data_IF_853643227152
#
_entry.id   IF_853643227152
#
_cell.length_a   1.000
_cell.length_b   1.000
_cell.length_c   1.000
_cell.angle_alpha   90.00
_cell.angle_beta   90.00
_cell.angle_gamma   90.00
#
_symmetry.space_group_name_H-M   'P 1'
#
loop_
_entity.id
_entity.type
_entity.pdbx_description
1 polymer ?
#
# COMPACT_ATOMS: atom_id res chain seq x y z
N UNK A 1 11.44 -16.14 -21.32
CA UNK A 1 12.63 -14.85 -21.52
C UNK A 1 11.97 -14.19 -22.69
N UNK A 2 10.79 -12.91 -22.67
CA UNK A 2 10.62 -11.89 -23.34
C UNK A 2 12.01 -11.07 -23.11
N UNK A 3 12.62 -11.42 -24.54
CA UNK A 3 13.78 -10.64 -24.67
C UNK A 3 13.57 -9.28 -24.82
N UNK A 4 14.00 -8.65 -23.42
CA UNK A 4 14.33 -6.75 -23.49
C UNK A 4 14.24 -6.30 -24.98
N UNK A 5 13.19 -5.66 -25.51
CA UNK A 5 13.47 -5.32 -26.99
C UNK A 5 13.97 -3.94 -26.49
N UNK A 6 15.67 -3.59 -26.35
CA UNK A 6 15.89 -2.32 -26.42
C UNK A 6 16.41 -1.61 -27.40
N UNK A 7 15.23 -0.38 -27.87
CA UNK A 7 15.54 0.44 -28.90
C UNK A 7 16.85 1.17 -29.06
N UNK A 8 18.35 0.28 -29.23
CA UNK A 8 19.53 1.24 -29.46
C UNK A 8 19.69 1.07 -30.61
N UNK A 9 19.77 1.98 -31.72
CA UNK A 9 20.31 1.60 -32.60
C UNK A 9 21.39 2.95 -33.32
N UNK A 10 21.87 3.74 -32.62
CA UNK A 10 23.01 4.73 -32.17
C UNK A 10 23.53 4.75 -30.84
N UNK A 11 24.89 4.88 -31.25
CA UNK A 11 25.67 4.76 -29.57
C UNK A 11 25.87 6.00 -29.89
N UNK A 12 26.12 6.46 -28.31
CA UNK A 12 26.29 8.13 -28.13
C UNK A 12 26.88 8.18 -26.86
N UNK A 13 27.61 9.23 -26.38
CA UNK A 13 28.43 9.33 -25.13
C UNK A 13 27.56 9.43 -24.12
N UNK A 14 28.16 8.44 -23.27
CA UNK A 14 26.84 8.34 -21.86
C UNK A 14 26.91 9.02 -21.29
N UNK A 15 27.63 10.23 -20.86
CA UNK A 15 28.26 10.97 -19.85
C UNK A 15 27.19 12.00 -20.36
N UNK A 16 27.21 12.60 -21.47
CA UNK A 16 26.55 13.05 -22.36
C UNK A 16 25.00 13.25 -22.30
N UNK A 17 24.36 11.81 -22.71
CA UNK A 17 23.12 11.19 -23.10
C UNK A 17 22.57 11.61 -21.40
N UNK A 18 23.15 10.86 -20.39
CA UNK A 18 22.97 11.08 -18.78
C UNK A 18 22.53 12.39 -18.37
N UNK A 19 23.31 13.42 -18.90
CA UNK A 19 23.33 14.76 -18.56
C UNK A 19 21.81 14.99 -19.69
N UNK A 20 22.08 15.01 -20.55
CA UNK A 20 20.72 16.09 -21.47
C UNK A 20 19.15 14.96 -21.24
N UNK A 21 19.43 13.61 -20.33
CA UNK A 21 17.94 12.86 -19.95
C UNK A 21 17.62 13.48 -18.65
N UNK A 22 18.65 13.35 -18.29
CA UNK A 22 18.42 14.50 -16.72
C UNK A 22 17.52 15.76 -16.85
N UNK A 23 18.45 16.53 -17.81
CA UNK A 23 17.63 18.05 -17.92
C UNK A 23 16.43 17.51 -18.62
N UNK A 24 15.74 16.94 -19.26
CA UNK A 24 14.87 16.63 -19.81
C UNK A 24 13.85 15.73 -18.93
N UNK A 25 14.04 14.98 -18.10
CA UNK A 25 13.12 14.82 -16.83
C UNK A 25 12.87 16.03 -15.90
N UNK A 26 13.98 17.00 -15.54
CA UNK A 26 13.88 18.02 -15.12
C UNK A 26 12.88 19.05 -15.81
N UNK A 27 12.91 19.48 -17.01
CA UNK A 27 12.04 20.35 -18.03
C UNK A 27 10.89 19.35 -18.14
N UNK A 28 10.47 18.09 -18.30
CA UNK A 28 9.08 17.34 -17.94
C UNK A 28 8.33 17.64 -16.59
N UNK A 29 8.64 18.45 -15.61
CA UNK A 29 8.66 18.29 -14.04
C UNK A 29 8.62 17.62 -12.75
N UNK A 30 9.42 16.46 -13.32
CA UNK A 30 9.12 15.00 -12.64
C UNK A 30 9.49 15.35 -11.28
N UNK A 31 9.17 14.44 -10.20
CA UNK A 31 9.64 14.99 -8.45
C UNK A 31 10.57 14.77 -8.64
N UNK A 32 11.06 15.88 -7.23
CA UNK A 32 12.68 15.50 -6.93
C UNK A 32 12.93 14.03 -6.23
N UNK A 33 12.67 13.18 -5.96
CA UNK A 33 12.14 11.87 -5.45
C UNK A 33 12.45 11.15 -7.10
N UNK A 34 12.11 11.49 -7.73
CA UNK A 34 12.21 10.67 -9.21
C UNK A 34 13.26 10.86 -10.38
N UNK A 35 13.28 12.02 -9.83
CA UNK A 35 14.88 12.53 -10.55
C UNK A 35 16.34 11.83 -9.65
N UNK A 36 16.18 11.93 -8.51
CA UNK A 36 17.12 11.18 -7.72
C UNK A 36 17.27 9.89 -8.28
N UNK A 37 15.92 9.31 -8.31
CA UNK A 37 15.87 7.53 -8.70
C UNK A 37 16.75 7.39 -10.45
N UNK A 38 16.39 8.36 -10.85
CA UNK A 38 17.16 8.38 -12.11
C UNK A 38 18.89 8.23 -12.68
N UNK A 39 18.68 9.75 -11.55
CA UNK A 39 20.50 10.00 -11.33
C UNK A 39 20.80 8.39 -10.88
N UNK A 40 20.50 8.30 -9.30
CA UNK A 40 21.16 7.02 -8.98
C UNK A 40 21.82 5.56 -10.16
N UNK A 41 20.63 5.38 -11.07
CA UNK A 41 20.28 4.14 -11.77
C UNK A 41 21.62 4.67 -12.60
N UNK A 42 21.35 5.85 -13.67
CA UNK A 42 22.31 6.25 -14.17
C UNK A 42 23.97 6.72 -14.37
N UNK A 43 23.84 7.15 -13.05
CA UNK A 43 25.32 7.38 -11.87
C UNK A 43 26.00 5.58 -12.03
N UNK A 44 25.35 4.64 -11.36
CA UNK A 44 25.59 3.39 -11.54
C UNK A 44 26.15 2.68 -13.00
N UNK A 45 25.28 3.17 -13.77
CA UNK A 45 25.56 2.83 -15.34
C UNK A 45 26.90 3.65 -15.76
N UNK A 46 27.05 4.87 -15.32
CA UNK A 46 28.46 5.44 -16.07
C UNK A 46 29.73 4.30 -15.26
N UNK A 47 29.62 4.44 -13.77
CA UNK A 47 30.44 3.82 -12.72
C UNK A 47 31.08 2.01 -13.25
N UNK A 48 29.71 1.30 -13.62
CA UNK A 48 29.87 0.15 -14.67
C UNK A 48 30.40 0.09 -15.90
N UNK A 49 30.00 0.84 -16.75
CA UNK A 49 31.09 1.32 -17.88
C UNK A 49 32.61 1.28 -17.47
N UNK A 50 32.48 2.42 -17.02
CA UNK A 50 34.10 2.88 -16.73
C UNK A 50 34.68 1.62 -15.64
N UNK A 51 34.37 0.64 -14.57
CA UNK A 51 35.16 0.07 -14.06
C UNK A 51 34.63 -1.16 -15.03
N UNK A 52 34.20 -1.89 -15.79
CA UNK A 52 34.59 -2.94 -17.10
C UNK A 52 34.71 -2.92 -18.39
N UNK A 53 35.99 -1.37 -18.53
CA UNK A 53 36.44 -0.98 -19.45
C UNK A 53 35.53 -0.68 -20.99
N UNK A 54 33.77 -0.65 -20.76
CA UNK A 54 33.14 -0.87 -21.78
C UNK A 54 33.25 0.21 -22.98
N UNK A 55 33.94 1.35 -22.63
CA UNK A 55 34.06 2.42 -23.36
C UNK A 55 32.98 3.18 -22.74
N UNK A 56 32.97 4.81 -23.28
CA UNK A 56 32.36 5.82 -23.32
C UNK A 56 30.67 5.92 -23.67
N UNK A 57 30.75 5.07 -24.43
CA UNK A 57 29.58 4.87 -25.42
C UNK A 57 27.56 4.59 -25.05
N UNK A 58 27.03 4.87 -24.82
CA UNK A 58 25.84 4.07 -24.99
C UNK A 58 25.14 3.08 -26.02
N UNK A 59 25.36 2.01 -25.89
CA UNK A 59 25.14 0.70 -26.53
C UNK A 59 23.95 -0.56 -26.21
N UNK A 60 23.91 -0.99 -27.07
CA UNK A 60 22.97 -2.33 -26.57
C UNK A 60 23.78 -3.58 -25.45
N UNK A 61 24.90 -3.50 -25.86
CA UNK A 61 25.46 -4.53 -25.28
C UNK A 61 25.99 -3.99 -23.90
N UNK A 62 26.13 -2.71 -23.54
CA UNK A 62 26.40 -2.31 -22.00
C UNK A 62 24.84 -2.48 -21.73
N UNK A 63 24.23 -2.15 -22.03
CA UNK A 63 22.90 -1.88 -21.20
C UNK A 63 22.64 -3.42 -20.70
N UNK A 64 22.76 -4.26 -21.69
CA UNK A 64 22.55 -5.92 -21.53
C UNK A 64 23.46 -6.46 -20.44
N UNK A 65 24.47 -6.31 -20.27
CA UNK A 65 25.81 -6.66 -19.90
C UNK A 65 25.07 -6.02 -17.91
N UNK A 66 25.22 -4.53 -17.59
CA UNK A 66 24.35 -3.53 -16.89
C UNK A 66 23.77 -4.48 -16.05
N UNK A 67 22.23 -5.03 -16.56
CA UNK A 67 21.10 -5.65 -16.55
C UNK A 67 21.18 -6.67 -16.06
N UNK A 68 22.17 -8.09 -16.61
CA UNK A 68 22.59 -9.12 -16.27
C UNK A 68 23.75 -9.06 -15.00
N UNK A 69 24.16 -7.68 -15.11
CA UNK A 69 25.45 -7.92 -13.57
C UNK A 69 24.27 -7.39 -12.73
N UNK A 70 23.28 -6.97 -12.11
CA UNK A 70 22.46 -6.59 -11.64
C UNK A 70 21.30 -7.56 -11.45
N UNK A 71 21.62 -8.92 -11.95
CA UNK A 71 20.92 -9.88 -11.69
C UNK A 71 19.62 -9.62 -12.26
N UNK A 72 19.34 -8.70 -13.70
CA UNK A 72 17.40 -8.48 -13.81
C UNK A 72 17.55 -9.42 -14.71
N UNK A 73 15.85 -10.10 -14.59
CA UNK A 73 15.82 -11.58 -15.34
C UNK A 73 15.64 -12.60 -14.23
N UNK A 74 15.87 -13.12 -13.39
CA UNK A 74 15.66 -13.83 -12.23
C UNK A 74 14.84 -13.79 -11.25
N UNK A 75 13.52 -13.62 -12.02
CA UNK A 75 11.88 -13.96 -11.66
C UNK A 75 11.31 -14.91 -10.75
N UNK A 76 12.28 -15.97 -10.33
CA UNK A 76 11.98 -17.23 -9.40
C UNK A 76 12.17 -16.92 -8.20
N UNK A 77 12.79 -15.49 -7.65
CA UNK A 77 12.83 -15.35 -6.05
C UNK A 77 12.60 -14.08 -5.57
N UNK A 78 11.84 -13.87 -4.39
CA UNK A 78 11.51 -13.03 -3.73
C UNK A 78 12.68 -12.22 -3.42
N UNK A 79 14.10 -11.58 -3.37
CA UNK A 79 14.60 -11.13 -2.63
C UNK A 79 14.90 -10.05 -2.38
N UNK A 80 15.56 -9.58 -1.30
CA UNK A 80 15.89 -8.38 -1.08
C UNK A 80 16.35 -7.48 -2.22
N UNK A 81 16.13 -5.76 -2.39
CA UNK A 81 15.94 -5.68 -4.07
C UNK A 81 15.28 -5.27 -5.02
N UNK A 82 14.33 -6.39 -5.53
CA UNK A 82 13.35 -6.85 -6.42
C UNK A 82 12.71 -5.51 -7.12
N UNK A 83 12.33 -4.65 -5.98
CA UNK A 83 11.77 -3.48 -6.19
C UNK A 83 12.49 -1.98 -7.00
N UNK A 84 14.37 -2.52 -6.46
CA UNK A 84 15.00 -1.85 -6.97
C UNK A 84 15.60 -2.28 -8.40
N UNK A 85 15.80 -3.54 -8.84
CA UNK A 85 15.67 -3.87 -10.09
C UNK A 85 14.90 -4.22 -11.01
N UNK A 86 13.80 -3.61 -10.27
CA UNK A 86 12.87 -3.17 -11.37
C UNK A 86 12.84 -1.68 -12.04
N UNK A 87 13.50 -1.05 -10.71
CA UNK A 87 13.82 0.48 -10.93
C UNK A 87 14.88 0.67 -12.41
N UNK A 88 15.97 -0.23 -11.92
CA UNK A 88 16.80 -0.44 -13.11
C UNK A 88 16.70 -0.68 -14.46
N UNK A 89 15.95 -2.15 -14.80
CA UNK A 89 15.52 -2.40 -16.21
C UNK A 89 14.71 -1.01 -16.56
N UNK A 90 13.69 -0.11 -15.85
CA UNK A 90 13.22 0.96 -16.38
C UNK A 90 13.44 2.38 -16.73
N UNK A 91 15.06 2.66 -15.49
CA UNK A 91 16.20 3.50 -15.79
C UNK A 91 16.48 3.30 -17.11
N UNK A 92 17.20 1.94 -17.75
CA UNK A 92 17.74 1.88 -18.53
C UNK A 92 17.16 1.81 -19.83
N UNK A 93 15.77 1.48 -19.84
CA UNK A 93 14.91 1.41 -20.86
C UNK A 93 14.41 3.02 -21.47
N UNK A 94 13.92 3.91 -19.94
CA UNK A 94 13.91 5.30 -20.29
C UNK A 94 15.23 5.96 -21.24
N UNK A 95 16.29 5.47 -20.01
CA UNK A 95 17.54 6.17 -21.64
C UNK A 95 17.37 5.54 -23.04
N UNK A 96 17.52 4.53 -23.18
CA UNK A 96 17.77 3.58 -24.56
C UNK A 96 16.42 4.13 -25.36
N UNK A 97 15.44 4.27 -24.96
CA UNK A 97 14.20 5.58 -25.65
C UNK A 97 14.52 6.80 -26.00
N UNK A 98 15.08 7.44 -24.99
CA UNK A 98 15.78 8.78 -24.99
C UNK A 98 17.25 8.99 -26.06
N UNK A 99 18.07 7.96 -26.03
CA UNK A 99 19.02 7.83 -27.04
C UNK A 99 18.79 7.70 -28.33
N UNK A 100 17.18 6.79 -29.01
CA UNK A 100 16.70 6.46 -30.14
C UNK A 100 16.23 8.15 -30.19
N UNK A 101 15.06 8.50 -29.91
CA UNK A 101 13.99 9.31 -29.61
C UNK A 101 14.18 11.14 -29.60
N UNK A 102 15.34 10.95 -28.67
CA UNK A 102 15.98 12.32 -27.97
C UNK A 102 14.47 12.76 -27.37
N UNK A 103 13.85 12.06 -27.05
CA UNK A 103 12.33 12.20 -26.02
C UNK A 103 12.24 11.21 -25.23
N UNK A 104 11.93 11.94 -24.13
CA UNK A 104 11.59 10.60 -22.79
C UNK A 104 10.26 11.01 -23.02
N UNK A 105 9.20 9.92 -23.52
CA UNK A 105 7.85 9.79 -22.81
C UNK A 105 7.56 9.05 -21.67
N UNK A 106 6.52 9.61 -21.49
CA UNK A 106 5.98 9.65 -20.04
C UNK A 106 5.54 8.06 -19.90
N UNK A 107 6.50 6.90 -19.72
CA UNK A 107 5.94 6.10 -20.04
C UNK A 107 4.90 5.24 -18.70
N UNK A 108 4.77 6.22 -17.59
CA UNK A 108 3.61 6.51 -17.21
C UNK A 108 2.56 7.30 -17.99
N UNK A 109 1.28 5.87 -18.72
CA UNK A 109 0.48 6.04 -19.24
C UNK A 109 -0.42 7.40 -18.68
N UNK A 110 -0.03 8.28 -18.63
CA UNK A 110 -0.63 10.10 -17.77
C UNK A 110 -1.49 9.65 -17.07
N UNK A 111 -0.93 9.42 -15.78
CA UNK A 111 -2.61 9.88 -15.02
C UNK A 111 -3.44 10.42 -15.48
N UNK A 112 -3.96 10.52 -16.65
CA UNK A 112 -4.30 11.61 -17.60
C UNK A 112 -5.10 12.70 -16.56
N UNK A 113 -4.25 13.52 -16.55
CA UNK A 113 -4.62 14.73 -15.41
C UNK A 113 -5.95 14.84 -15.72
N UNK A 114 -6.68 14.22 -14.94
CA UNK A 114 -8.42 14.35 -15.40
C UNK A 114 -8.74 15.93 -15.01
N UNK A 115 -8.78 16.35 -16.09
CA UNK A 115 -9.35 17.99 -16.38
C UNK A 115 -10.57 17.59 -16.32
N UNK A 116 -11.83 17.75 -15.10
CA UNK A 116 -12.96 18.14 -15.60
C UNK A 116 -13.21 19.01 -15.73
N UNK A 117 -14.58 19.44 -16.19
CA UNK A 117 -14.95 20.57 -16.65
C UNK A 117 -15.38 21.65 -15.59
N UNK A 118 -15.38 22.68 -15.58
CA UNK A 118 -15.57 23.81 -14.63
C UNK A 118 -17.00 23.07 -13.58
N UNK A 119 -17.93 22.96 -14.21
CA UNK A 119 -19.46 22.36 -13.75
C UNK A 119 -19.09 21.37 -12.69
N UNK A 120 -18.44 19.94 -13.29
CA UNK A 120 -18.44 18.97 -12.42
C UNK A 120 -17.37 18.82 -11.51
N UNK A 121 -15.79 20.33 -11.28
CA UNK A 121 -15.17 20.19 -10.50
C UNK A 121 -15.79 21.37 -9.62
N UNK A 122 -16.94 22.01 -9.72
CA UNK A 122 -17.49 22.63 -8.40
C UNK A 122 -17.83 21.46 -8.18
N UNK A 123 -19.14 20.80 -8.50
CA UNK A 123 -19.76 19.91 -8.00
C UNK A 123 -18.90 18.90 -7.09
N UNK A 124 -17.95 18.08 -7.23
CA UNK A 124 -17.15 17.52 -6.55
C UNK A 124 -16.40 18.06 -5.48
N UNK A 125 -16.06 19.46 -5.58
CA UNK A 125 -15.62 20.13 -4.81
C UNK A 125 -16.56 20.39 -3.19
N UNK A 126 -17.95 20.90 -3.96
CA UNK A 126 -18.98 21.04 -2.74
C UNK A 126 -19.10 19.67 -2.15
N UNK A 127 -19.38 18.39 -3.04
CA UNK A 127 -19.70 17.25 -2.40
C UNK A 127 -18.37 16.43 -1.38
N UNK A 128 -17.10 17.09 -1.55
CA UNK A 128 -16.01 16.97 -1.00
C UNK A 128 -16.39 17.81 0.56
N UNK A 129 -17.28 18.96 0.54
CA UNK A 129 -16.55 19.73 1.70
C UNK A 129 -18.17 19.24 2.23
N UNK A 130 -19.34 18.83 1.70
CA UNK A 130 -20.47 18.14 2.81
C UNK A 130 -20.10 16.74 2.83
N UNK A 131 -18.94 16.01 2.36
CA UNK A 131 -18.72 14.87 3.61
C UNK A 131 -17.69 15.12 4.69
N UNK A 132 -16.76 16.17 4.41
CA UNK A 132 -16.30 16.96 5.53
C UNK A 132 -17.03 17.14 6.86
N UNK A 133 -17.88 17.96 6.16
CA UNK A 133 -18.66 19.01 7.17
C UNK A 133 -20.26 18.01 8.09
N UNK A 134 -20.54 17.57 6.69
CA UNK A 134 -22.05 16.69 7.72
C UNK A 134 -21.89 14.83 7.75
N UNK A 135 -21.09 14.73 6.62
CA UNK A 135 -20.78 13.21 6.99
C UNK A 135 -19.13 12.95 7.89
N UNK A 136 -18.98 13.75 8.39
CA UNK A 136 -17.62 13.74 9.35
C UNK A 136 -16.51 12.74 8.55
N UNK A 137 -16.32 12.82 7.28
CA UNK A 137 -15.29 11.27 6.67
C UNK A 137 -14.08 11.52 6.98
N UNK A 138 -13.47 10.57 7.14
CA UNK A 138 -12.13 10.68 7.35
C UNK A 138 -10.99 11.05 6.59
N UNK A 139 -10.04 11.72 6.62
CA UNK A 139 -9.17 12.26 5.36
C UNK A 139 -8.89 11.54 4.43
N UNK A 140 -8.53 10.01 5.18
CA UNK A 140 -8.12 8.87 4.24
C UNK A 140 -9.39 8.24 3.08
N UNK A 141 -10.43 8.30 3.69
CA UNK A 141 -11.92 7.87 2.91
C UNK A 141 -12.42 8.73 2.14
N UNK A 142 -12.09 9.62 2.04
CA UNK A 142 -12.58 11.15 1.72
C UNK A 142 -11.45 11.17 0.53
N UNK A 143 -10.38 11.21 0.47
CA UNK A 143 -9.06 11.00 -0.59
C UNK A 143 -9.63 9.82 -1.50
N UNK A 144 -9.82 8.61 -1.04
CA UNK A 144 -10.22 7.58 -1.76
C UNK A 144 -11.57 7.48 -2.78
N UNK A 145 -12.61 8.40 -1.89
CA UNK A 145 -13.94 8.60 -2.75
C UNK A 145 -13.40 9.64 -3.91
N UNK A 146 -13.02 10.66 -3.34
CA UNK A 146 -12.85 11.36 -4.28
C UNK A 146 -11.60 11.61 -5.64
N UNK A 147 -10.97 10.37 -5.56
CA UNK A 147 -10.47 9.80 -6.89
C UNK A 147 -11.10 8.90 -7.56
N UNK A 148 -12.04 8.04 -6.86
CA UNK A 148 -13.34 7.55 -7.64
C UNK A 148 -13.71 8.18 -8.33
N UNK A 149 -14.97 9.26 -7.60
CA UNK A 149 -15.41 10.46 -8.63
C UNK A 149 -14.68 10.72 -9.57
N UNK A 150 -13.83 10.96 -9.10
CA UNK A 150 -12.78 11.89 -10.46
C UNK A 150 -12.74 10.69 -11.82
N UNK A 151 -12.78 9.70 -11.37
CA UNK A 151 -12.49 8.59 -12.65
C UNK A 151 -14.46 8.38 -13.10
N UNK A 152 -14.93 8.84 -12.18
CA UNK A 152 -16.69 8.24 -12.61
C UNK A 152 -16.95 9.69 -13.66
N UNK A 153 -16.40 10.84 -12.79
CA UNK A 153 -16.95 12.48 -13.79
C UNK A 153 -16.32 12.59 -14.91
N UNK A 154 -14.83 11.96 -14.97
CA UNK A 154 -14.06 11.71 -16.40
C UNK A 154 -14.56 10.95 -17.51
N UNK A 155 -15.28 9.90 -16.87
CA UNK A 155 -15.96 8.90 -17.63
C UNK A 155 -16.89 9.63 -18.31
N UNK A 156 -18.24 10.58 -17.50
CA UNK A 156 -18.79 11.05 -17.78
C UNK A 156 -18.68 12.27 -19.32
N UNK A 157 -17.54 12.80 -19.04
CA UNK A 157 -17.15 14.17 -19.57
C UNK A 157 -16.67 13.07 -21.12
N UNK A 158 -16.07 11.94 -21.54
CA UNK A 158 -15.79 10.92 -22.54
C UNK A 158 -16.64 10.90 -23.62
N UNK A 159 -17.94 10.78 -22.35
CA UNK A 159 -19.59 10.37 -22.92
C UNK A 159 -20.23 12.16 -23.88
N UNK A 160 -19.43 12.96 -23.59
CA UNK A 160 -19.87 13.90 -23.99
C UNK A 160 -20.85 14.64 -23.38
N UNK A 161 -21.22 14.28 -21.79
CA UNK A 161 -21.72 14.98 -20.75
C UNK A 161 -21.30 16.44 -20.60
N UNK A 162 -21.91 17.04 -20.62
CA UNK A 162 -21.33 19.07 -19.65
C UNK A 162 -21.60 19.25 -19.11
N UNK A 163 -22.90 18.63 -18.40
CA UNK A 163 -23.42 18.98 -16.85
C UNK A 163 -24.13 17.53 -16.17
N UNK A 164 -23.99 17.85 -15.35
CA UNK A 164 -24.25 16.57 -14.40
C UNK A 164 -25.97 16.12 -14.18
N UNK A 165 -26.92 17.09 -14.65
CA UNK A 165 -28.09 16.84 -14.92
C UNK A 165 -28.53 15.84 -16.06
N UNK A 166 -27.40 15.96 -17.19
CA UNK A 166 -27.87 14.51 -18.24
C UNK A 166 -27.16 13.37 -17.95
N UNK A 167 -27.08 13.17 -16.55
CA UNK A 167 -26.39 11.58 -16.35
C UNK A 167 -27.56 10.50 -16.67
N UNK A 168 -27.78 9.84 -17.07
CA UNK A 168 -28.44 8.67 -17.47
C UNK A 168 -28.04 7.45 -16.75
N UNK A 169 -29.30 5.93 -16.27
CA UNK A 169 -29.20 4.97 -15.93
C UNK A 169 -28.04 3.85 -16.51
N UNK A 170 -28.15 4.20 -17.98
CA UNK A 170 -27.17 3.72 -19.07
C UNK A 170 -25.83 3.82 -18.63
N UNK A 171 -25.60 5.29 -18.38
CA UNK A 171 -24.17 5.90 -17.74
C UNK A 171 -23.46 5.06 -16.53
N UNK A 172 -23.96 4.70 -16.06
CA UNK A 172 -24.07 4.08 -14.11
C UNK A 172 -23.75 2.31 -14.53
N UNK A 173 -24.69 2.46 -15.13
CA UNK A 173 -24.52 0.46 -15.82
C UNK A 173 -22.88 0.12 -16.13
N UNK A 174 -22.65 1.04 -17.59
CA UNK A 174 -21.53 1.32 -18.35
C UNK A 174 -20.44 1.66 -17.49
N UNK A 175 -20.61 2.53 -17.08
CA UNK A 175 -19.01 3.15 -15.78
C UNK A 175 -18.81 1.80 -15.00
N UNK A 176 -19.91 0.72 -14.38
CA UNK A 176 -19.80 -0.39 -13.25
C UNK A 176 -19.33 -1.35 -13.74
N UNK A 177 -19.83 -1.99 -15.41
CA UNK A 177 -19.26 -2.86 -16.31
C UNK A 177 -18.05 -2.43 -16.29
N UNK A 178 -17.74 -1.37 -17.01
CA UNK A 178 -15.97 -1.04 -17.47
C UNK A 178 -15.35 -0.91 -16.44
N UNK A 179 -15.56 -0.80 -14.84
CA UNK A 179 -14.83 -0.78 -13.94
C UNK A 179 -14.43 -2.46 -13.72
N UNK A 180 -15.66 -3.49 -13.72
CA UNK A 180 -15.35 -5.04 -13.47
C UNK A 180 -14.84 -5.55 -14.61
N UNK A 181 -14.62 -5.00 -15.87
CA UNK A 181 -14.49 -5.98 -16.98
C UNK A 181 -12.84 -5.47 -17.42
N UNK A 182 -12.82 -4.18 -17.00
CA UNK A 182 -11.20 -3.74 -17.28
C UNK A 182 -10.32 -4.50 -16.18
N UNK A 183 -9.46 -4.78 -16.83
CA UNK A 183 -7.80 -5.24 -16.12
C UNK A 183 -7.12 -4.10 -14.99
N UNK A 184 -6.90 -4.18 -13.97
CA UNK A 184 -6.45 -2.88 -13.12
C UNK A 184 -4.61 -2.91 -13.65
N UNK A 185 -4.73 -1.63 -14.29
CA UNK A 185 -3.66 -1.22 -15.08
C UNK A 185 -2.65 -2.09 -15.61
N UNK A 186 -1.80 -1.41 -16.64
CA UNK A 186 -0.54 -2.28 -17.59
C UNK A 186 -0.15 -3.35 -16.40
N UNK A 187 0.14 -3.55 -15.14
CA UNK A 187 0.91 -4.84 -14.54
C UNK A 187 0.45 -5.62 -14.14
N UNK A 188 -0.75 -5.43 -14.21
CA UNK A 188 -1.52 -6.96 -13.64
C UNK A 188 -2.51 -7.45 -14.64
N UNK A 189 -2.41 -8.07 -15.77
CA UNK A 189 -3.31 -8.24 -16.95
C UNK A 189 -4.26 -9.39 -16.44
N UNK A 190 -4.12 -10.17 -14.98
CA UNK A 190 -4.84 -11.07 -14.64
C UNK A 190 -5.95 -10.53 -13.62
N UNK A 191 -5.97 -9.70 -12.82
CA UNK A 191 -6.81 -9.19 -11.75
C UNK A 191 -8.16 -8.42 -12.01
N UNK A 192 -9.04 -8.95 -11.95
CA UNK A 192 -10.64 -8.36 -12.01
C UNK A 192 -10.45 -7.54 -10.57
N UNK A 193 -11.66 -6.56 -11.09
CA UNK A 193 -11.62 -6.03 -9.15
C UNK A 193 -12.62 -6.61 -8.52
N UNK A 194 -11.70 -6.35 -7.49
CA UNK A 194 -12.89 -7.89 -6.13
C UNK A 194 -13.94 -7.32 -5.97
N UNK A 195 -15.27 -8.43 -5.94
CA UNK A 195 -16.53 -8.05 -5.39
C UNK A 195 -16.45 -6.36 -4.31
N UNK A 196 -15.71 -6.63 -3.36
CA UNK A 196 -15.57 -5.86 -2.09
C UNK A 196 -15.20 -4.25 -2.89
N UNK A 197 -14.29 -4.04 -4.00
CA UNK A 197 -13.77 -2.84 -4.49
C UNK A 197 -14.82 -2.44 -5.18
N UNK A 198 -15.82 -3.39 -5.73
CA UNK A 198 -17.03 -2.73 -6.69
C UNK A 198 -18.14 -2.14 -6.06
N UNK A 199 -18.32 -2.57 -4.64
CA UNK A 199 -19.15 -2.39 -3.53
C UNK A 199 -19.02 -1.28 -3.28
N UNK A 200 -17.84 -0.72 -2.74
CA UNK A 200 -17.38 0.03 -2.31
C UNK A 200 -17.17 1.53 -3.63
N UNK A 201 -16.74 1.27 -4.76
CA UNK A 201 -17.09 1.85 -6.14
C UNK A 201 -18.69 2.34 -6.01
N UNK A 202 -19.58 1.73 -6.03
CA UNK A 202 -21.10 1.42 -6.02
C UNK A 202 -21.12 2.22 -5.12
N UNK A 203 -21.07 2.10 -3.90
CA UNK A 203 -21.31 3.20 -2.63
C UNK A 203 -20.67 4.49 -3.06
N UNK A 204 -19.49 4.89 -3.07
CA UNK A 204 -19.10 6.25 -3.23
C UNK A 204 -20.09 6.76 -4.43
N UNK A 205 -20.07 6.46 -5.72
CA UNK A 205 -21.38 6.62 -6.72
C UNK A 205 -22.69 7.12 -6.32
N UNK A 206 -23.39 6.11 -5.66
CA UNK A 206 -24.59 6.46 -5.20
C UNK A 206 -24.45 7.60 -3.75
N UNK A 207 -23.38 7.30 -3.47
CA UNK A 207 -23.26 9.07 -2.55
C UNK A 207 -23.05 10.21 -2.87
N UNK A 208 -22.50 10.32 -4.10
CA UNK A 208 -22.47 11.22 -4.91
C UNK A 208 -23.98 11.59 -5.40
N UNK A 209 -24.59 10.59 -5.89
CA UNK A 209 -25.97 10.65 -6.62
C UNK A 209 -27.10 11.47 -5.84
N UNK A 210 -26.95 10.93 -4.62
CA UNK A 210 -27.96 11.33 -3.65
C UNK A 210 -27.74 12.81 -2.77
N UNK A 211 -26.32 13.48 -3.39
CA UNK A 211 -26.00 14.66 -3.23
C UNK A 211 -26.43 15.74 -3.94
N UNK A 212 -26.13 15.09 -5.17
CA UNK A 212 -26.80 15.98 -6.28
C UNK A 212 -28.20 15.88 -6.60
N UNK A 213 -28.82 14.92 -6.23
CA UNK A 213 -30.23 15.11 -5.95
C UNK A 213 -30.68 16.15 -5.16
N UNK A 214 -30.32 16.17 -3.45
CA UNK A 214 -30.36 16.76 -2.62
C UNK A 214 -29.78 18.16 -2.88
N UNK A 215 -29.13 18.40 -3.90
CA UNK A 215 -28.51 19.88 -4.26
C UNK A 215 -29.78 20.29 -5.62
N UNK A 216 -30.76 19.59 -5.72
CA UNK A 216 -31.51 19.81 -7.20
C UNK A 216 -30.76 19.45 -8.72
N UNK A 217 -29.98 19.24 -8.63
CA UNK A 217 -28.84 19.50 -9.55
C UNK A 217 -29.50 18.22 -10.73
N UNK A 218 -29.96 16.97 -9.89
CA UNK A 218 -30.07 15.69 -10.53
C UNK A 218 -32.22 15.82 -10.03
N UNK A 219 -33.02 15.87 -11.28
CA UNK A 219 -34.39 15.86 -10.89
C UNK A 219 -34.73 14.51 -10.41
N UNK A 220 -34.26 13.45 -10.78
CA UNK A 220 -34.76 12.11 -10.59
C UNK A 220 -33.53 11.16 -9.85
N UNK A 221 -33.71 10.87 -8.96
CA UNK A 221 -33.23 9.98 -7.84
C UNK A 221 -32.62 8.42 -8.59
N UNK A 222 -31.37 8.70 -9.28
CA UNK A 222 -30.60 7.69 -9.76
C UNK A 222 -30.00 6.49 -9.21
N UNK A 223 -29.79 6.03 -7.56
CA UNK A 223 -29.65 5.63 -6.75
C UNK A 223 -29.67 4.04 -6.80
N UNK A 224 -31.62 3.94 -7.15
CA UNK A 224 -32.25 2.84 -7.29
C UNK A 224 -30.92 2.23 -8.92
N UNK A 225 -31.00 2.77 -9.70
CA UNK A 225 -30.12 1.91 -10.82
C UNK A 225 -29.25 1.19 -10.79
N UNK A 226 -28.63 1.91 -9.77
CA UNK A 226 -27.15 1.32 -9.17
C UNK A 226 -27.25 -0.03 -8.89
N UNK A 227 -26.08 -0.86 -9.64
CA UNK A 227 -26.39 -2.73 -8.88
C UNK A 227 -26.15 -2.82 -7.64
N UNK A 228 -26.81 -3.93 -7.39
CA UNK A 228 -26.44 -4.49 -5.75
C UNK A 228 -25.42 -5.07 -5.80
N UNK A 229 -24.25 -5.23 -5.74
CA UNK A 229 -23.16 -5.81 -5.44
C UNK A 229 -22.83 -6.77 -4.62
N UNK A 230 -23.34 -8.19 -4.38
CA UNK A 230 -23.35 -9.02 -3.25
C UNK A 230 -21.96 -9.69 -2.97
N UNK A 231 -21.31 -8.88 -2.33
CA UNK A 231 -20.22 -9.17 -1.24
C UNK A 231 -20.36 -10.06 -0.28
N UNK A 232 -19.79 -11.79 -0.41
CA UNK A 232 -19.55 -12.84 0.74
C UNK A 232 -19.29 -11.90 2.02
N UNK A 233 -19.87 -12.14 3.32
CA UNK A 233 -19.76 -11.76 4.37
C UNK A 233 -18.38 -12.52 4.80
N UNK A 234 -17.75 -13.52 4.40
CA UNK A 234 -17.26 -14.79 5.08
C UNK A 234 -15.93 -14.62 3.92
N UNK A 235 -15.80 -13.89 2.71
CA UNK A 235 -15.11 -14.57 1.95
C UNK A 235 -13.36 -14.73 1.93
N UNK A 236 -13.07 -14.17 3.05
CA UNK A 236 -11.47 -14.18 3.53
C UNK A 236 -11.49 -14.88 5.05
N UNK A 237 -10.12 -15.76 5.33
CA UNK A 237 -9.98 -16.08 6.15
C UNK A 237 -8.73 -15.51 6.36
N UNK A 238 -8.24 -14.38 7.65
CA UNK A 238 -6.97 -14.22 7.92
C UNK A 238 -5.75 -14.73 7.32
N UNK A 239 -4.87 -13.81 7.13
CA UNK A 239 -3.82 -14.22 6.72
C UNK A 239 -2.90 -14.37 8.61
N UNK A 240 -2.42 -15.21 8.66
CA UNK A 240 -1.82 -15.71 9.86
C UNK A 240 -0.52 -15.97 9.56
N UNK A 241 0.30 -15.81 10.47
CA UNK A 241 1.92 -16.68 10.60
C UNK A 241 1.90 -17.71 11.24
N UNK A 242 2.43 -18.57 10.73
CA UNK A 242 3.15 -19.66 12.01
C UNK A 242 4.00 -18.97 12.92
N UNK A 243 4.45 -19.66 13.93
CA UNK A 243 5.32 -18.55 15.31
C UNK A 243 6.72 -18.28 14.90
N UNK A 244 6.74 -19.50 14.25
CA UNK A 244 8.16 -19.40 14.23
C UNK A 244 8.66 -18.23 13.28
N UNK A 245 7.74 -18.52 12.26
CA UNK A 245 7.99 -17.50 11.19
C UNK A 245 7.89 -15.94 11.95
N UNK A 246 7.35 -15.71 13.11
CA UNK A 246 7.30 -14.55 13.57
C UNK A 246 8.41 -14.24 14.67
N UNK A 247 9.00 -15.01 14.82
CA UNK A 247 10.48 -15.29 15.72
C UNK A 247 11.31 -14.96 14.81
N UNK A 248 11.76 -15.76 13.51
CA UNK A 248 12.37 -15.41 12.43
C UNK A 248 12.62 -13.86 12.32
N UNK A 249 11.37 -13.55 11.52
CA UNK A 249 11.46 -12.29 11.22
C UNK A 249 12.30 -10.93 12.30
N UNK A 250 11.73 -11.29 13.43
CA UNK A 250 12.02 -10.58 14.70
C UNK A 250 14.18 -10.51 14.69
N UNK A 251 14.15 -11.97 14.83
CA UNK A 251 15.23 -12.54 14.69
C UNK A 251 16.90 -11.81 13.31
N UNK A 252 15.50 -11.70 12.56
CA UNK A 252 16.39 -11.38 11.30
C UNK A 252 16.90 -9.56 11.62
N UNK A 253 16.11 -8.98 12.07
CA UNK A 253 16.09 -7.82 12.44
C UNK A 253 17.64 -7.05 13.28
N UNK A 254 18.79 -6.82 12.09
CA UNK A 254 20.14 -6.08 12.70
C UNK A 254 19.85 -4.59 13.89
N UNK A 255 19.89 -5.44 14.66
CA UNK A 255 19.64 -3.91 15.68
C UNK A 255 20.93 -2.92 15.93
N UNK A 256 21.89 -3.66 15.46
CA UNK A 256 23.16 -2.66 15.37
C UNK A 256 23.33 -1.43 14.49
N UNK A 257 22.16 -1.27 13.87
CA UNK A 257 21.96 0.36 12.99
C UNK A 257 20.39 0.95 13.64
N UNK A 258 20.67 2.31 13.53
CA UNK A 258 19.54 2.99 13.76
C UNK A 258 18.44 2.24 13.29
N UNK A 259 17.98 2.16 12.24
CA UNK A 259 17.37 2.02 10.98
C UNK A 259 16.69 0.81 11.63
N UNK A 260 17.48 -0.55 12.04
CA UNK A 260 17.12 -1.70 12.56
C UNK A 260 16.72 -1.46 14.22
N UNK A 261 17.01 -0.73 15.14
CA UNK A 261 16.30 -0.24 15.98
C UNK A 261 15.29 0.26 16.20
N UNK A 262 14.75 0.77 14.69
CA UNK A 262 13.47 1.83 14.86
C UNK A 262 12.57 0.18 14.38
N UNK A 263 12.75 -0.42 13.12
CA UNK A 263 12.25 -1.47 12.06
C UNK A 263 11.92 -2.79 13.42
N UNK A 264 12.43 -2.84 14.26
CA UNK A 264 12.48 -3.92 15.67
C UNK A 264 11.31 -3.54 16.46
N UNK A 265 11.40 -2.35 16.90
CA UNK A 265 10.42 -1.82 17.78
C UNK A 265 9.04 -1.55 16.75
N UNK A 266 9.25 -0.97 15.85
CA UNK A 266 7.51 -1.10 15.01
C UNK A 266 7.47 -2.62 15.01
N UNK A 267 8.04 -3.36 15.33
CA UNK A 267 7.78 -5.26 14.56
C UNK A 267 6.83 -5.58 15.96
N UNK A 268 7.32 -5.31 16.96
CA UNK A 268 7.03 -5.75 17.95
C UNK A 268 5.79 -4.96 18.47
N UNK A 269 5.98 -3.47 18.21
CA UNK A 269 3.93 -3.36 18.69
C UNK A 269 3.61 -3.90 17.81
N UNK A 270 3.41 -4.05 16.61
CA UNK A 270 2.32 -5.01 15.82
C UNK A 270 2.00 -6.23 16.15
N UNK A 271 3.60 -7.06 16.71
CA UNK A 271 3.47 -8.45 16.77
C UNK A 271 3.26 -8.82 18.46
N UNK A 272 3.47 -7.92 19.43
CA UNK A 272 3.56 -8.07 20.86
C UNK A 272 1.68 -7.74 21.22
N UNK A 273 1.60 -6.38 20.90
CA UNK A 273 1.06 -5.04 21.31
C UNK A 273 -0.30 -5.53 19.98
N UNK A 274 0.08 -6.06 18.54
CA UNK A 274 -1.37 -5.99 17.68
C UNK A 274 -2.03 -4.45 17.47
N UNK A 275 -0.87 -3.56 17.51
CA UNK A 275 -1.17 -1.94 17.37
C UNK A 275 -1.69 -1.60 15.66
N UNK A 276 -2.51 -1.10 14.93
CA UNK A 276 -2.66 -0.65 14.08
C UNK A 276 -1.47 0.13 13.03
N UNK A 277 -0.93 -0.09 11.63
CA UNK A 277 0.20 0.16 11.13
C UNK A 277 -0.33 1.97 11.34
N UNK A 278 -1.57 2.66 11.32
CA UNK A 278 -1.73 3.86 11.08
C UNK A 278 -1.35 4.44 12.73
N UNK A 279 -1.42 3.66 13.72
CA UNK A 279 -1.09 3.99 15.36
C UNK A 279 0.10 4.51 15.92
N UNK A 280 0.86 3.02 15.06
CA UNK A 280 2.13 3.10 14.89
C UNK A 280 2.93 4.32 14.58
N UNK A 281 2.37 4.47 13.38
CA UNK A 281 3.41 5.64 12.39
C UNK A 281 2.86 6.67 13.05
N UNK A 282 1.77 6.76 13.82
CA UNK A 282 1.39 8.77 14.52
C UNK A 282 1.71 8.33 15.82
N UNK A 283 2.19 7.39 17.00
CA UNK A 283 2.95 7.33 17.45
C UNK A 283 3.64 8.59 17.91
N UNK A 284 3.34 9.47 19.48
CA UNK A 284 3.91 10.61 19.90
C UNK A 284 4.73 10.04 21.21
N UNK A 285 5.80 10.58 21.40
CA UNK A 285 6.26 10.56 22.92
C UNK A 285 6.17 10.84 23.96
N UNK A 286 4.97 11.76 24.35
CA UNK A 286 3.86 12.10 25.49
C UNK A 286 2.85 11.25 25.37
N UNK A 287 3.07 9.71 24.41
CA UNK A 287 1.95 9.12 24.48
C UNK A 287 2.43 7.83 24.86
N UNK A 288 4.00 7.45 25.48
CA UNK A 288 4.59 6.67 26.16
C UNK A 288 4.56 7.21 27.56
N UNK A 289 4.25 6.30 28.66
CA UNK A 289 3.92 6.16 29.96
C UNK A 289 4.99 5.30 30.45
N UNK A 290 6.18 5.93 31.07
CA UNK A 290 7.33 5.15 31.25
C UNK A 290 6.81 4.55 32.61
N UNK A 291 6.38 5.54 33.77
CA UNK A 291 6.18 5.19 35.06
C UNK A 291 5.51 4.06 35.08
N UNK A 292 3.98 4.33 34.55
CA UNK A 292 2.70 3.61 34.55
C UNK A 292 3.24 1.97 33.63
N UNK A 293 4.05 1.98 32.85
CA UNK A 293 4.33 0.84 31.84
C UNK A 293 3.39 0.70 31.08
N UNK A 294 2.64 1.95 30.72
CA UNK A 294 1.86 2.12 29.23
C UNK A 294 1.85 3.07 28.76
N UNK A 295 1.54 2.73 26.90
CA UNK A 295 1.36 3.57 25.91
C UNK A 295 -0.18 3.39 26.03
N UNK A 296 -0.94 5.23 25.73
CA UNK A 296 -1.99 5.50 25.37
C UNK A 296 -2.27 5.75 24.32
N UNK A 297 -3.31 5.57 23.20
CA UNK A 297 -2.83 6.11 21.26
C UNK A 297 -4.53 6.38 21.58
N UNK A 298 -5.05 7.32 20.95
CA UNK A 298 -6.56 7.31 20.37
C UNK A 298 -6.68 6.85 18.78
N UNK A 299 -6.66 5.49 18.36
CA UNK A 299 -7.16 5.03 17.37
C UNK A 299 -7.00 5.87 16.21
N UNK A 300 -6.33 5.90 15.15
CA UNK A 300 -6.91 6.41 13.90
C UNK A 300 -7.77 6.15 13.32
N UNK A 301 -8.02 4.70 13.32
CA UNK A 301 -9.59 4.46 12.51
C UNK A 301 -10.71 4.75 12.67
N UNK A 302 -10.77 4.38 14.24
CA UNK A 302 -12.22 4.19 15.35
C UNK A 302 -12.61 5.74 15.99
N UNK A 303 -11.20 6.85 16.61
CA UNK A 303 -11.41 7.69 17.48
C UNK A 303 -11.56 7.10 18.75
N UNK A 304 -11.06 5.64 19.27
CA UNK A 304 -11.37 5.33 20.25
C UNK A 304 -10.00 5.42 21.19
N UNK A 305 -9.54 5.98 22.03
CA UNK A 305 -8.73 5.67 23.23
C UNK A 305 -8.60 4.46 23.69
N UNK A 306 -7.10 3.82 23.43
CA UNK A 306 -6.65 2.51 23.65
C UNK A 306 -5.45 2.48 24.85
N UNK A 307 -5.44 2.31 25.59
CA UNK A 307 -4.20 1.62 26.46
C UNK A 307 -3.96 0.74 26.45
N UNK A 308 -2.52 0.22 26.46
CA UNK A 308 -2.00 -1.19 26.00
C UNK A 308 -0.46 -0.91 26.96
N UNK A 309 0.13 -2.41 27.73
CA UNK A 309 0.84 -2.20 28.36
C UNK A 309 2.29 -2.38 27.85
N UNK A 310 2.78 -1.51 28.40
CA UNK A 310 4.38 -1.97 27.75
C UNK A 310 5.22 -3.11 28.33
N UNK A 311 5.14 -4.14 27.09
CA UNK A 311 5.78 -5.29 28.23
C UNK A 311 7.19 -4.92 28.53
N UNK A 312 8.18 -5.93 28.93
CA UNK A 312 10.02 -5.52 29.14
C UNK A 312 10.54 -5.33 27.52
N UNK A 313 10.22 -6.46 27.06
CA UNK A 313 10.63 -6.43 25.19
C UNK A 313 10.33 -5.40 24.36
N UNK A 314 8.68 -4.87 24.63
CA UNK A 314 8.60 -3.57 24.01
C UNK A 314 9.38 -2.37 24.34
N UNK A 315 9.46 -2.30 25.89
CA UNK A 315 9.94 -0.92 26.53
C UNK A 315 10.99 -0.88 26.32
N UNK A 316 12.07 -2.12 26.27
CA UNK A 316 13.42 -2.12 25.88
C UNK A 316 13.69 -1.81 24.66
N UNK A 317 13.06 -2.22 23.45
CA UNK A 317 13.27 -1.90 22.14
C UNK A 317 12.95 -0.38 21.80
N UNK A 318 11.78 0.02 22.33
CA UNK A 318 11.40 1.25 22.58
C UNK A 318 12.85 2.71 23.09
N UNK A 319 13.61 2.25 24.24
CA UNK A 319 14.43 3.21 24.47
C UNK A 319 15.47 2.77 23.86
N UNK A 320 16.29 1.57 23.55
CA UNK A 320 16.79 1.76 22.50
C UNK A 320 17.02 2.55 21.12
N UNK A 321 15.74 2.17 20.45
CA UNK A 321 15.47 3.24 19.47
C UNK A 321 15.57 4.80 19.65
N UNK A 322 15.25 4.85 20.81
CA UNK A 322 15.17 6.44 21.29
C UNK A 322 16.53 7.02 21.96
N UNK A 323 17.06 6.12 22.55
CA UNK A 323 18.14 6.61 23.13
C UNK A 323 19.50 6.62 21.86
N UNK A 324 19.80 5.67 21.10
CA UNK A 324 20.44 5.15 20.03
C UNK A 324 20.31 5.73 18.49
N UNK A 325 18.97 5.23 18.24
CA UNK A 325 18.62 5.33 16.87
C UNK A 325 17.91 6.44 16.65
N UNK A 326 16.87 6.95 17.32
CA UNK A 326 16.20 8.13 17.02
C UNK A 326 17.13 9.72 16.09
N UNK A 327 16.79 10.22 15.37
CA UNK A 327 17.83 11.29 14.94
C UNK A 327 17.15 12.33 15.70
N UNK A 328 17.48 13.32 16.41
CA UNK A 328 17.18 14.46 17.07
C UNK A 328 16.43 15.65 16.43
N UNK A 329 15.34 16.20 16.48
CA UNK A 329 14.25 16.56 15.50
C UNK A 329 13.20 16.92 16.40
N UNK A 330 12.71 18.20 16.01
CA UNK A 330 11.60 19.13 16.65
C UNK A 330 9.96 18.17 16.05
N UNK A 331 10.66 17.09 15.61
CA UNK A 331 9.04 15.93 15.31
C UNK A 331 8.64 15.38 16.65
N UNK A 332 7.60 15.18 17.11
CA UNK A 332 7.17 14.55 18.32
C UNK A 332 6.81 12.89 18.04
N UNK A 333 6.57 13.14 17.23
CA UNK A 333 6.75 11.20 16.51
C UNK A 333 7.84 10.45 16.94
N UNK A 334 7.01 9.23 17.31
CA UNK A 334 8.09 8.19 17.90
C UNK A 334 9.47 8.12 16.77
N UNK A 335 8.37 7.57 15.93
CA UNK A 335 8.95 6.74 14.37
C UNK A 335 9.17 7.66 13.24
N UNK A 336 10.87 8.09 13.13
CA UNK A 336 11.03 9.00 12.05
C UNK A 336 11.57 8.24 11.06
N UNK A 337 12.07 8.46 9.40
CA UNK A 337 12.45 7.82 8.41
C UNK A 337 13.53 7.86 9.06
N UNK A 338 14.58 6.91 8.19
CA UNK A 338 16.25 6.86 8.54
C UNK A 338 17.02 7.86 8.04
N UNK A 339 16.36 8.24 7.01
CA UNK A 339 17.35 9.20 6.15
C UNK A 339 16.87 10.46 6.15
N UNK A 340 17.55 11.63 6.03
CA UNK A 340 17.40 13.36 6.00
C UNK A 340 16.33 13.37 5.11
N UNK A 341 15.13 14.60 4.86
CA UNK A 341 15.29 15.19 6.62
C UNK A 341 14.83 14.70 8.04
N UNK A 342 14.92 13.30 7.68
CA UNK A 342 14.16 12.80 9.30
C UNK A 342 12.63 12.67 9.10
N UNK A 343 11.70 12.82 8.50
CA UNK A 343 10.51 13.40 8.77
C UNK A 343 9.83 11.72 9.30
N UNK A 344 8.71 12.09 9.81
CA UNK A 344 7.41 11.39 9.89
C UNK A 344 7.26 10.26 8.89
N UNK A 345 6.65 9.08 9.08
CA UNK A 345 5.74 8.32 8.12
C UNK A 345 4.83 8.95 7.57
N UNK A 346 4.39 9.14 6.39
CA UNK A 346 3.70 9.42 5.43
C UNK A 346 2.59 8.51 4.92
N UNK A 347 1.03 8.17 4.84
CA UNK A 347 0.54 7.42 4.21
C UNK A 347 0.90 5.72 5.14
N UNK A 348 0.35 5.04 4.10
CA UNK A 348 0.26 3.62 4.81
C UNK A 348 2.04 2.94 4.37
N UNK A 349 3.20 3.47 5.33
CA UNK A 349 3.90 3.23 4.20
C UNK A 349 5.02 2.24 5.23
N UNK A 350 4.51 1.56 6.33
CA UNK A 350 5.36 0.43 7.15
C UNK A 350 5.48 -0.84 6.52
N UNK A 351 4.75 -1.08 5.59
CA UNK A 351 4.84 -2.42 4.98
C UNK A 351 6.16 -2.93 3.90
N UNK A 352 6.84 -1.99 4.13
CA UNK A 352 8.56 -2.21 3.23
C UNK A 352 9.43 -2.64 4.33
N UNK A 353 9.00 -2.43 5.72
CA UNK A 353 9.58 -2.80 7.12
C UNK A 353 9.29 -4.18 7.02
N UNK A 354 8.34 -5.15 6.99
CA UNK A 354 7.97 -6.52 7.23
C UNK A 354 8.59 -7.16 6.06
N UNK A 355 8.36 -6.35 4.70
CA UNK A 355 9.07 -6.97 3.64
C UNK A 355 10.53 -6.99 3.62
N UNK A 356 11.06 -6.07 3.62
CA UNK A 356 12.56 -6.21 3.60
C UNK A 356 12.99 -7.23 4.66
N UNK A 357 12.89 -7.25 5.41
CA UNK A 357 13.53 -8.28 7.05
C UNK A 357 13.02 -9.74 6.77
N UNK A 358 11.91 -9.60 6.47
CA UNK A 358 11.18 -11.27 5.85
C UNK A 358 11.55 -11.45 4.55
N UNK A 359 12.65 -11.13 4.18
CA UNK A 359 13.19 -11.46 2.53
C UNK A 359 14.87 -11.79 3.36
N UNK A 360 15.29 -11.00 4.28
CA UNK A 360 16.59 -11.15 4.71
C UNK A 360 16.23 -11.95 5.70
N UNK A 361 15.52 -12.21 6.69
CA UNK A 361 15.26 -13.67 7.35
C UNK A 361 14.86 -14.59 6.86
N UNK A 362 15.09 -14.88 5.37
CA UNK A 362 14.31 -15.90 4.23
C UNK A 362 13.21 -16.92 4.78
N UNK A 363 12.42 -15.87 5.04
CA UNK A 363 11.13 -16.31 5.16
C UNK A 363 9.98 -16.38 4.08
N UNK A 364 9.72 -17.77 3.67
CA UNK A 364 8.61 -18.04 2.73
C UNK A 364 7.61 -19.01 2.76
N UNK A 365 6.30 -18.38 2.52
CA UNK A 365 5.41 -19.07 2.74
C UNK A 365 4.57 -19.96 1.38
N UNK A 366 4.15 -20.77 2.62
CA UNK A 366 3.97 -22.22 1.48
C UNK A 366 2.71 -21.77 0.52
N UNK A 367 1.73 -20.83 0.89
CA UNK A 367 0.68 -20.59 0.22
C UNK A 367 0.64 -18.94 -0.16
N UNK A 368 -0.17 -18.54 -0.74
CA UNK A 368 -0.37 -17.27 -1.31
C UNK A 368 -1.17 -16.97 0.40
N UNK A 369 -0.38 -15.99 0.78
CA UNK A 369 -1.12 -15.34 1.57
C UNK A 369 -0.91 -13.81 2.17
N UNK A 370 -1.15 -12.80 2.98
CA UNK A 370 -0.69 -11.71 3.19
C UNK A 370 -0.11 -11.65 3.99
N UNK A 371 1.29 -10.80 3.83
CA UNK A 371 2.49 -11.03 3.95
C UNK A 371 2.79 -9.05 5.15
N UNK A 372 1.98 -8.33 4.91
CA UNK A 372 1.83 -7.34 5.78
C UNK A 372 2.21 -7.16 7.51
N UNK A 373 2.55 -6.10 8.06
CA UNK A 373 2.17 -5.71 9.18
C UNK A 373 0.54 -5.94 9.97
N UNK A 374 -0.84 -5.72 9.48
CA UNK A 374 -1.82 -6.33 9.41
C UNK A 374 -1.63 -7.85 9.63
N UNK A 375 -1.04 -8.69 8.68
CA UNK A 375 -0.88 -9.73 9.39
C UNK A 375 -0.58 -10.47 10.50
N UNK A 376 0.34 -9.25 10.85
CA UNK A 376 1.29 -9.76 12.28
C UNK A 376 -0.16 -9.39 13.40
N UNK A 377 -0.64 -8.60 13.36
CA UNK A 377 -2.04 -8.10 14.19
C UNK A 377 -3.04 -9.44 13.87
N UNK A 378 -3.17 -9.82 12.75
CA UNK A 378 -4.34 -11.21 12.59
C UNK A 378 -3.32 -12.48 13.35
N UNK A 379 -2.27 -12.61 13.76
CA UNK A 379 -0.96 -13.29 14.14
C UNK A 379 -1.44 -13.75 15.42
N UNK A 380 -1.41 -12.46 16.21
CA UNK A 380 -1.44 -12.09 17.55
C UNK A 380 -2.74 -12.33 17.91
N UNK A 381 -4.01 -11.61 17.36
CA UNK A 381 -5.36 -11.92 17.78
C UNK A 381 -6.08 -13.58 17.49
N UNK A 382 -5.30 -14.25 16.61
CA UNK A 382 -5.34 -15.77 16.08
C UNK A 382 -5.03 -16.87 17.12
N UNK A 383 -3.69 -16.03 18.08
CA UNK A 383 -2.83 -16.95 19.12
C UNK A 383 -3.17 -16.64 20.75
N UNK A 384 -4.16 -15.37 20.60
CA UNK A 384 -4.51 -15.32 22.33
C UNK A 384 -6.12 -16.39 21.74
N UNK A 385 -6.85 -16.29 21.03
CA UNK A 385 -7.56 -17.29 20.64
C UNK A 385 -6.99 -18.79 20.76
N UNK A 386 -6.57 -18.74 20.44
CA UNK A 386 -6.10 -20.24 20.48
C UNK A 386 -5.40 -20.81 21.50
N UNK A 387 -5.37 -19.51 22.54
CA UNK A 387 -4.93 -19.50 24.09
C UNK A 387 -6.12 -19.41 25.28
N UNK A 388 -7.61 -19.39 24.54
CA UNK A 388 -8.41 -19.40 25.49
C UNK A 388 -8.77 -18.16 25.98
N UNK A 389 -8.39 -16.75 25.30
CA UNK A 389 -8.43 -15.82 25.22
C UNK A 389 -9.92 -15.21 25.23
N UNK A 390 -10.65 -14.75 25.50
CA UNK A 390 -12.45 -13.94 25.21
C UNK A 390 -11.94 -13.40 24.53
N UNK A 391 -13.25 -13.86 23.50
CA UNK A 391 -13.41 -12.60 22.81
C UNK A 391 -14.05 -11.16 22.65
N UNK A 392 -14.03 -10.86 23.66
CA UNK A 392 -14.57 -9.58 24.75
C UNK A 392 -13.01 -8.96 25.19
N UNK A 393 -11.63 -9.76 25.46
CA UNK A 393 -10.66 -9.30 25.72
C UNK A 393 -9.97 -8.97 25.09
N UNK A 394 -10.01 -10.20 23.56
CA UNK A 394 -9.02 -9.72 22.14
C UNK A 394 -9.32 -8.61 21.39
N UNK A 395 -10.62 -8.20 21.38
CA UNK A 395 -11.46 -6.75 20.99
C UNK A 395 -10.99 -5.60 21.72
N UNK A 396 -10.95 -5.58 23.56
CA UNK A 396 -10.27 -4.67 23.87
C UNK A 396 -8.57 -4.06 23.46
N UNK A 397 -7.71 -5.49 23.70
CA UNK A 397 -6.13 -5.24 23.19
C UNK A 397 -6.54 -4.79 21.84
N UNK A 398 -6.66 -5.34 20.95
CA UNK A 398 -6.93 -4.55 19.68
C UNK A 398 -7.84 -3.62 19.21
N UNK A 399 -8.64 -3.06 20.46
CA UNK A 399 -9.79 -1.67 20.24
C UNK A 399 -10.65 -2.23 19.29
N UNK A 400 -11.15 -2.90 18.83
CA UNK A 400 -12.31 -2.89 18.14
C UNK A 400 -13.19 -2.78 19.03
N UNK A 401 -14.06 -1.58 17.99
CA UNK A 401 -15.60 -1.37 18.28
C UNK A 401 -16.73 -2.35 18.60
N UNK A 402 -16.60 -2.99 17.49
CA UNK A 402 -17.16 -4.19 17.56
C UNK A 402 -16.77 -5.36 17.56
N UNK A 403 -17.62 -6.16 18.29
CA UNK A 403 -17.13 -8.06 18.38
C UNK A 403 -17.27 -8.66 17.11
N UNK A 404 -18.33 -8.05 15.83
CA UNK A 404 -17.84 -8.90 14.53
C UNK A 404 -16.73 -8.50 14.19
N UNK A 405 -15.99 -7.14 14.36
CA UNK A 405 -14.68 -7.56 14.04
C UNK A 405 -13.74 -8.09 14.14
N UNK A 406 -13.44 -9.14 15.51
CA UNK A 406 -12.82 -10.03 16.04
C UNK A 406 -13.53 -11.57 15.66
N UNK A 407 -14.65 -11.82 15.43
CA UNK A 407 -14.92 -13.10 14.82
C UNK A 407 -14.50 -13.38 14.00
N UNK A 408 -14.58 -12.76 13.17
CA UNK A 408 -13.11 -12.94 11.89
C UNK A 408 -12.02 -13.95 12.56
N UNK A 409 -11.51 -14.21 13.75
CA UNK A 409 -10.23 -14.80 13.71
C UNK A 409 -11.24 -16.18 14.88
N UNK A 410 -11.95 -16.11 14.69
CA UNK A 410 -12.45 -17.72 14.86
C UNK A 410 -12.88 -19.10 13.89
N UNK A 411 -12.57 -18.23 12.23
CA UNK A 411 -12.60 -18.85 10.99
C UNK A 411 -11.09 -19.38 10.73
N UNK A 412 -10.12 -18.81 11.39
CA UNK A 412 -7.98 -18.83 11.50
C UNK A 412 -8.30 -20.19 12.12
N UNK A 413 -8.92 -20.46 13.37
CA UNK A 413 -8.72 -21.46 14.50
C UNK A 413 -9.39 -22.69 13.92
N UNK A 414 -8.91 -23.30 12.99
CA UNK A 414 -9.44 -24.77 12.15
C UNK A 414 -9.71 -25.78 13.64
N UNK A 415 -8.55 -26.06 14.42
CA UNK A 415 -8.27 -26.53 15.89
C UNK A 415 -9.78 -26.27 16.61
N UNK A 416 -10.03 -25.12 17.12
CA UNK A 416 -11.36 -25.37 17.66
C UNK A 416 -12.57 -25.27 16.68
N UNK A 417 -12.90 -25.11 15.56
CA UNK A 417 -13.52 -25.54 14.76
C UNK A 417 -13.16 -27.49 14.72
N UNK A 418 -12.60 -27.94 14.30
CA UNK A 418 -12.86 -29.30 14.93
C UNK A 418 -13.45 -29.85 15.98
N UNK A 419 -13.24 -29.50 17.29
CA UNK A 419 -13.64 -29.56 18.55
C UNK A 419 -14.87 -29.86 18.17
N UNK A 420 -15.81 -28.60 17.17
CA UNK A 420 -17.06 -28.52 17.72
C UNK A 420 -17.87 -29.18 16.63
N UNK A 421 -16.83 -29.75 15.74
CA UNK A 421 -17.70 -30.73 14.28
C UNK A 421 -18.05 -32.03 14.94
N UNK A 422 -19.27 -32.12 14.60
CA UNK A 422 -19.78 -33.76 14.94
C UNK A 422 -19.33 -34.34 13.97
N UNK A 423 -18.78 -35.51 14.40
CA UNK A 423 -18.45 -36.84 13.45
C UNK A 423 -19.84 -36.97 13.06
N UNK A 424 -20.07 -37.13 11.69
CA UNK A 424 -20.82 -37.24 11.16
C UNK A 424 -21.70 -39.19 11.41
N UNK A 425 -20.52 -39.90 12.00
CA UNK A 425 -20.80 -41.58 12.41
C UNK A 425 -20.98 -41.52 13.68
N UNK A 426 -21.03 -40.32 14.29
CA UNK A 426 -21.69 -40.06 16.13
C UNK A 426 -23.00 -40.01 15.67
N UNK A 427 -23.16 -39.07 14.90
CA UNK A 427 -24.83 -38.77 14.84
C UNK A 427 -25.57 -39.78 14.13
N UNK A 428 -25.35 -41.11 13.75
CA UNK A 428 -26.34 -42.56 13.57
C UNK A 428 -26.38 -43.24 14.14
N UNK A 429 -26.03 -43.13 15.42
CA UNK A 429 -25.87 -43.96 16.70
C UNK A 429 -27.13 -43.39 17.84
N UNK A 430 -27.66 -42.23 17.33
CA UNK A 430 -29.08 -41.36 18.87
C UNK A 430 -30.21 -41.70 17.92
N UNK A 431 -30.62 -42.81 17.69
CA UNK A 431 -31.76 -43.05 17.00
C UNK A 431 -32.16 -44.57 17.53
#
# INVERSE_FOLDING_TARGET
MEQTNLPISRNLPLQRLVTDALAEIERMGHSRRSRNRYRAIWEHLIEFSDGNELGDEFSRDLAMRFLEENRVGDDEMEEPGQSWRKHIVWGVKVLADFAETGRIERAFADVKAIHLIPAMQNSLREYVQYCKDRLHLRPGTLQGRTTELMIFLDFLHSRKARTLDQIQASDLSEFISGRTDLPLGKIRRDHWLQPKTVARIVSDVRSFLRFLTMRGILQKDLCAELPKIRVPRDAKIPSVWEHELVVRLLEAVDRSSAKGKRDYAILLLACRLGMRVGDIRTLKLDQLHWEDSTLEVTQSKTGTPLRLPLTNEVGEALIDYLKSGRPQTAHREVFLKANPPFDPFRGNNLHHIVTYWRLLGGIRFRTAQKRGIHSLRHTLATRLLEKGTPFTTIAEILGHTSLESTRIYAKANVEALRSVALDPEEVNHAK
#
